data_IF_111482129670
#
_entry.id   IF_111482129670
#
_cell.length_a   1.000
_cell.length_b   1.000
_cell.length_c   1.000
_cell.angle_alpha   90.00
_cell.angle_beta   90.00
_cell.angle_gamma   90.00
#
_symmetry.space_group_name_H-M   'P 1'
#
loop_
_entity.id
_entity.type
_entity.pdbx_description
1 polymer ?
#
# COMPACT_ATOMS: atom_id res chain seq x y z
N UNK A 1 -2.97 -23.85 -25.40
CA UNK A 1 -2.17 -25.26 -25.00
C UNK A 1 -1.88 -24.39 -23.67
N UNK A 2 -0.43 -23.59 -24.02
CA UNK A 2 0.41 -23.44 -22.32
C UNK A 2 -0.54 -22.17 -21.22
N UNK A 3 -0.75 -21.44 -22.48
CA UNK A 3 -1.64 -19.68 -22.10
C UNK A 3 -2.70 -20.35 -21.63
N UNK A 4 -3.39 -21.10 -22.07
CA UNK A 4 -4.88 -21.83 -21.64
C UNK A 4 -4.31 -22.19 -19.86
N UNK A 5 -3.40 -23.43 -19.56
CA UNK A 5 -3.08 -23.83 -18.85
C UNK A 5 -2.72 -23.22 -17.69
N UNK A 6 -1.23 -21.92 -18.13
CA UNK A 6 -1.63 -21.03 -17.26
C UNK A 6 -2.59 -20.51 -16.50
N UNK A 7 -3.48 -19.75 -17.73
CA UNK A 7 -4.86 -19.20 -17.51
C UNK A 7 -5.81 -19.80 -16.22
N UNK A 8 -5.97 -21.31 -16.39
CA UNK A 8 -6.33 -21.86 -15.41
C UNK A 8 -5.82 -22.22 -13.81
N UNK A 9 -4.42 -22.34 -14.01
CA UNK A 9 -3.80 -22.03 -13.36
C UNK A 9 -3.88 -20.85 -12.13
N UNK A 10 -3.65 -19.59 -12.57
CA UNK A 10 -4.44 -18.63 -12.21
C UNK A 10 -5.98 -18.18 -11.10
N UNK A 11 -6.64 -18.49 -12.23
CA UNK A 11 -8.09 -18.75 -11.71
C UNK A 11 -8.31 -19.53 -10.45
N UNK A 12 -7.86 -20.94 -10.82
CA UNK A 12 -7.59 -21.89 -9.43
C UNK A 12 -7.19 -21.31 -8.01
N UNK A 13 -5.89 -20.47 -8.26
CA UNK A 13 -4.83 -19.51 -7.42
C UNK A 13 -5.59 -18.94 -6.74
N UNK A 14 -7.02 -18.02 -7.75
CA UNK A 14 -7.24 -16.80 -7.14
C UNK A 14 -8.44 -17.73 -6.53
N UNK A 15 -9.51 -18.52 -6.59
CA UNK A 15 -10.36 -19.20 -5.98
C UNK A 15 -9.88 -19.63 -4.73
N UNK A 16 -8.83 -20.16 -4.45
CA UNK A 16 -8.27 -20.96 -3.45
C UNK A 16 -8.31 -19.58 -2.53
N UNK A 17 -7.10 -19.06 -3.02
CA UNK A 17 -6.84 -17.67 -2.32
C UNK A 17 -7.83 -16.79 -1.64
N UNK A 18 -8.86 -16.56 -2.22
CA UNK A 18 -10.46 -15.96 -1.85
C UNK A 18 -11.28 -16.46 -0.75
N UNK A 19 -10.99 -17.99 -1.32
CA UNK A 19 -12.22 -19.16 -0.07
C UNK A 19 -11.31 -19.50 1.70
N UNK A 20 -9.84 -19.06 1.25
CA UNK A 20 -9.01 -19.19 2.27
C UNK A 20 -9.29 -18.10 3.36
N UNK A 21 -9.27 -16.90 2.50
CA UNK A 21 -9.25 -15.17 2.61
C UNK A 21 -10.71 -15.15 3.64
N UNK A 22 -12.29 -15.62 3.19
CA UNK A 22 -13.24 -15.89 4.03
C UNK A 22 -13.22 -16.68 4.89
N UNK A 23 -12.70 -17.72 4.55
CA UNK A 23 -12.49 -18.98 5.49
C UNK A 23 -11.89 -17.92 7.40
N UNK A 24 -10.66 -16.98 6.95
CA UNK A 24 -9.79 -16.73 7.76
C UNK A 24 -10.60 -15.08 8.78
N UNK A 25 -11.59 -14.70 7.88
CA UNK A 25 -12.25 -13.84 8.27
C UNK A 25 -13.13 -13.76 9.05
N UNK A 26 -14.36 -15.01 8.51
CA UNK A 26 -14.94 -15.64 9.77
C UNK A 26 -14.68 -16.51 10.76
N UNK A 27 -13.53 -16.52 11.33
CA UNK A 27 -12.49 -17.42 12.23
C UNK A 27 -12.64 -16.16 13.09
N UNK A 28 -11.52 -15.28 12.54
CA UNK A 28 -11.12 -14.17 13.28
C UNK A 28 -10.53 -13.37 12.53
N UNK A 29 -11.60 -12.08 12.41
CA UNK A 29 -11.34 -11.29 11.78
C UNK A 29 -10.22 -10.29 11.84
N UNK A 30 -10.00 -9.94 13.12
CA UNK A 30 -8.75 -9.60 13.88
C UNK A 30 -7.21 -9.86 13.12
N UNK A 31 -7.15 -10.78 13.12
CA UNK A 31 -6.08 -12.24 12.92
C UNK A 31 -6.03 -12.37 11.30
N UNK A 32 -6.84 -12.32 11.05
CA UNK A 32 -7.17 -12.23 9.12
C UNK A 32 -6.78 -11.02 8.59
N UNK A 33 -6.90 -9.89 8.86
CA UNK A 33 -6.64 -8.30 8.88
C UNK A 33 -4.81 -8.51 8.72
N UNK A 34 -4.28 -8.99 9.91
CA UNK A 34 -3.34 -9.45 10.22
C UNK A 34 -2.29 -10.17 9.24
N UNK A 35 -2.94 -11.31 8.76
CA UNK A 35 -1.92 -12.05 8.00
C UNK A 35 -2.40 -11.89 6.50
N UNK A 36 -3.60 -11.70 5.94
CA UNK A 36 -3.86 -11.29 4.94
C UNK A 36 -3.16 -9.88 4.06
N UNK A 37 -2.83 -9.71 4.55
CA UNK A 37 -2.45 -7.98 3.80
C UNK A 37 -3.40 -7.01 3.95
N UNK A 38 -4.42 -6.96 4.55
CA UNK A 38 -5.67 -6.59 4.81
C UNK A 38 -6.05 -5.17 5.43
N UNK A 39 -6.89 -3.87 4.97
CA UNK A 39 -7.47 -3.48 6.00
C UNK A 39 -9.01 -4.04 6.23
N UNK A 40 -9.79 -3.38 7.07
CA UNK A 40 -10.91 -4.14 8.09
C UNK A 40 -11.99 -3.58 6.89
N UNK A 41 -12.16 -2.87 6.23
CA UNK A 41 -13.04 -2.37 5.25
C UNK A 41 -12.95 -3.21 3.74
N UNK A 42 -11.73 -3.90 3.21
CA UNK A 42 -11.57 -4.94 2.40
C UNK A 42 -11.92 -6.41 3.05
N UNK A 43 -11.53 -6.37 4.03
CA UNK A 43 -12.41 -7.63 5.12
C UNK A 43 -13.49 -7.89 5.14
N UNK A 44 -14.32 -6.81 4.98
CA UNK A 44 -15.76 -6.76 5.01
C UNK A 44 -16.64 -6.87 3.88
N UNK A 45 -15.82 -6.58 2.83
CA UNK A 45 -16.11 -6.89 2.17
C UNK A 45 -16.13 -7.57 0.91
N UNK A 46 -15.24 -8.62 1.36
CA UNK A 46 -14.09 -9.67 0.87
C UNK A 46 -15.27 -10.61 1.48
N UNK A 47 -16.01 -10.72 3.11
CA UNK A 47 -16.86 -11.39 3.87
C UNK A 47 -18.31 -11.36 3.35
N UNK A 48 -18.34 -10.72 2.59
CA UNK A 48 -20.10 -10.15 2.42
C UNK A 48 -20.22 -10.80 0.52
N UNK A 49 -18.97 -11.17 -0.08
CA UNK A 49 -19.53 -11.73 -1.17
C UNK A 49 -19.84 -13.22 -1.58
N UNK A 50 -20.92 -13.18 -2.53
CA UNK A 50 -21.39 -14.48 -2.57
C UNK A 50 -20.30 -15.22 -3.34
N UNK A 51 -21.31 -16.42 -3.61
CA UNK A 51 -19.78 -17.86 -4.05
C UNK A 51 -20.09 -17.08 -5.63
N UNK A 52 -20.80 -16.69 -6.27
CA UNK A 52 -20.72 -16.31 -7.39
C UNK A 52 -20.18 -15.43 -7.84
N UNK A 53 -19.81 -14.30 -6.89
CA UNK A 53 -18.80 -13.11 -7.08
C UNK A 53 -17.60 -13.33 -6.89
N UNK A 54 -17.84 -14.16 -5.89
CA UNK A 54 -16.19 -14.89 -5.80
C UNK A 54 -15.35 -16.07 -6.87
N UNK A 55 -16.42 -16.87 -7.56
CA UNK A 55 -15.91 -17.05 -9.22
C UNK A 55 -16.03 -16.53 -10.01
N UNK A 56 -16.63 -15.18 -9.96
CA UNK A 56 -16.47 -13.80 -10.86
C UNK A 56 -15.37 -13.21 -10.69
N UNK A 57 -14.81 -12.88 -9.56
CA UNK A 57 -13.56 -12.29 -9.37
C UNK A 57 -12.06 -13.26 -9.94
N UNK A 58 -12.26 -14.48 -9.16
CA UNK A 58 -11.45 -15.56 -9.59
C UNK A 58 -11.22 -15.97 -11.28
N UNK A 59 -11.97 -15.94 -12.34
CA UNK A 59 -12.07 -15.86 -13.43
C UNK A 59 -11.00 -14.88 -14.33
N UNK A 60 -10.74 -13.88 -13.73
CA UNK A 60 -9.76 -12.60 -13.91
C UNK A 60 -8.31 -13.48 -14.38
N UNK A 61 -8.21 -13.06 -15.00
CA UNK A 61 -6.53 -13.46 -15.70
C UNK A 61 -5.23 -12.83 -14.99
N UNK A 62 -5.49 -12.45 -13.82
CA UNK A 62 -4.36 -11.39 -13.04
C UNK A 62 -4.73 -12.47 -12.01
N UNK A 63 -3.45 -12.36 -11.39
CA UNK A 63 -3.31 -13.23 -9.65
C UNK A 63 -3.81 -11.95 -8.92
N UNK A 64 -4.56 -12.14 -8.17
CA UNK A 64 -5.35 -11.29 -6.63
C UNK A 64 -3.92 -11.45 -5.61
N UNK A 65 -3.63 -12.28 -4.89
CA UNK A 65 -2.76 -12.30 -4.40
C UNK A 65 -1.03 -11.71 -4.85
N UNK A 66 -0.82 -10.88 -4.22
CA UNK A 66 0.62 -10.73 -3.86
C UNK A 66 1.30 -11.43 -2.61
N UNK A 67 2.15 -12.02 -3.13
CA UNK A 67 3.77 -12.51 -2.09
C UNK A 67 4.03 -11.02 -1.33
N UNK A 68 3.44 -10.80 -0.29
CA UNK A 68 4.53 -9.89 0.67
C UNK A 68 5.84 -9.49 1.05
N UNK A 69 6.54 -10.81 0.21
CA UNK A 69 7.68 -11.27 -0.18
C UNK A 69 8.88 -10.17 -1.05
N UNK A 70 8.84 -9.17 -0.56
CA UNK A 70 9.04 -8.50 -1.98
C UNK A 70 10.45 -7.76 -1.91
N UNK A 71 11.23 -8.25 -0.82
CA UNK A 71 12.46 -7.83 -0.62
C UNK A 71 13.67 -9.01 -0.50
N UNK A 72 14.61 -8.56 -1.51
CA UNK A 72 15.61 -10.16 -1.33
C UNK A 72 16.20 -10.10 0.13
N UNK A 73 16.44 -9.06 0.64
CA UNK A 73 16.82 -9.56 2.34
C UNK A 73 15.86 -9.99 2.73
N UNK A 74 14.41 -10.20 2.86
CA UNK A 74 13.47 -11.27 3.51
C UNK A 74 13.56 -12.56 2.68
N UNK A 75 13.89 -13.10 1.52
CA UNK A 75 14.28 -13.76 0.93
C UNK A 75 15.35 -14.45 1.33
N UNK A 76 16.80 -13.67 1.97
CA UNK A 76 18.51 -14.20 1.94
C UNK A 76 17.43 -14.91 3.37
N UNK A 77 16.99 -13.95 3.74
CA UNK A 77 17.07 -14.43 5.67
C UNK A 77 16.37 -16.00 5.71
N UNK A 78 14.79 -16.26 4.94
CA UNK A 78 13.82 -17.02 5.12
C UNK A 78 14.53 -18.43 4.29
N UNK A 79 15.76 -18.08 2.92
CA UNK A 79 16.27 -19.33 2.58
C UNK A 79 17.95 -19.49 3.29
N UNK A 80 18.20 -18.70 3.80
CA UNK A 80 19.39 -18.92 4.24
C UNK A 80 20.52 -18.87 3.62
N UNK A 81 20.56 -18.43 2.66
CA UNK A 81 21.71 -18.25 1.40
C UNK A 81 21.98 -16.89 1.91
N UNK A 82 23.16 -17.42 2.60
CA UNK A 82 25.13 -15.96 2.17
C UNK A 82 24.36 -16.37 0.95
N UNK A 83 24.72 -15.68 0.51
CA UNK A 83 25.41 -15.32 -1.45
C UNK A 83 26.47 -15.94 -1.34
N UNK A 84 26.72 -16.65 -1.40
CA UNK A 84 27.90 -17.86 -1.60
C UNK A 84 29.29 -17.66 -2.90
N UNK A 85 29.03 -16.25 -3.02
CA UNK A 85 30.16 -15.92 -4.21
C UNK A 85 30.63 -14.99 -3.54
N UNK A 86 31.28 -14.84 -2.84
CA UNK A 86 32.81 -13.77 -1.97
C UNK A 86 33.77 -14.91 -1.71
N UNK A 87 34.72 -14.44 -2.47
CA UNK A 87 35.88 -15.59 -2.24
C UNK A 87 36.48 -15.34 -0.72
N UNK A 88 36.44 -16.69 -0.30
CA UNK A 88 37.53 -16.86 0.86
C UNK A 88 38.12 -15.65 1.96
N UNK A 89 37.46 -16.10 3.14
CA UNK A 89 37.71 -15.29 4.44
C UNK A 89 36.40 -14.42 4.94
N UNK A 90 34.89 -14.76 4.61
CA UNK A 90 33.81 -14.84 5.12
C UNK A 90 33.42 -15.63 5.74
N UNK A 91 33.18 -15.27 6.91
CA UNK A 91 32.57 -16.49 8.04
C UNK A 91 31.29 -17.02 8.24
N UNK A 92 31.51 -17.85 8.07
CA UNK A 92 30.05 -19.25 8.02
C UNK A 92 29.68 -18.59 9.44
N UNK A 93 28.46 -17.57 9.06
CA UNK A 93 27.49 -16.94 10.06
C UNK A 93 26.82 -18.37 10.40
N UNK A 94 27.11 -19.41 11.48
CA UNK A 94 25.42 -20.04 11.86
C UNK A 94 24.65 -18.85 11.99
N UNK A 95 23.55 -18.36 11.26
CA UNK A 95 22.33 -17.36 11.58
C UNK A 95 21.35 -18.42 12.23
N UNK A 96 21.13 -18.29 13.20
CA UNK A 96 19.94 -18.98 14.00
C UNK A 96 19.11 -18.83 13.37
N UNK A 97 18.14 -20.32 12.32
CA UNK A 97 16.82 -19.64 11.58
C UNK A 97 15.59 -19.13 12.29
N UNK A 98 15.57 -19.67 13.59
CA UNK A 98 14.44 -19.01 14.27
C UNK A 98 14.71 -17.47 14.70
N UNK A 99 15.41 -17.07 15.05
CA UNK A 99 15.90 -15.38 14.85
C UNK A 99 15.55 -15.17 13.28
N UNK A 100 16.17 -15.27 12.31
CA UNK A 100 16.19 -15.06 11.29
C UNK A 100 14.53 -14.80 10.49
N UNK A 101 13.96 -16.15 10.76
CA UNK A 101 12.34 -16.21 10.81
C UNK A 101 11.52 -14.67 11.35
N UNK A 102 11.87 -14.52 12.70
CA UNK A 102 11.82 -13.62 13.35
C UNK A 102 11.87 -12.15 12.83
N UNK A 103 13.25 -12.10 12.74
CA UNK A 103 13.14 -10.56 11.89
C UNK A 103 12.32 -10.34 10.66
N UNK A 104 12.12 -11.52 9.92
CA UNK A 104 11.54 -11.55 8.65
C UNK A 104 9.84 -10.91 8.71
N UNK A 105 9.28 -11.79 9.62
CA UNK A 105 7.91 -11.41 10.32
C UNK A 105 7.86 -10.17 11.21
N UNK A 106 8.59 -9.97 11.24
CA UNK A 106 8.72 -8.47 11.87
C UNK A 106 8.72 -7.55 11.16
N UNK A 107 9.78 -7.34 9.64
CA UNK A 107 9.91 -6.32 8.83
C UNK A 107 8.40 -6.33 7.58
N UNK A 108 7.56 -7.83 7.64
CA UNK A 108 6.74 -7.90 6.58
C UNK A 108 5.30 -7.41 7.17
N UNK A 109 4.95 -7.48 8.83
CA UNK A 109 4.33 -6.46 10.07
C UNK A 109 4.63 -5.82 9.64
N UNK A 110 6.03 -4.77 10.15
CA UNK A 110 5.73 -3.75 10.09
C UNK A 110 5.73 -2.85 9.14
N UNK A 111 5.51 -2.97 7.73
CA UNK A 111 4.87 -2.42 6.31
C UNK A 111 3.74 -1.72 6.54
N UNK A 112 3.18 -2.75 7.55
CA UNK A 112 1.61 -2.05 7.54
C UNK A 112 1.60 -1.06 8.88
N UNK A 113 2.39 -0.61 9.47
CA UNK A 113 2.13 0.11 10.51
C UNK A 113 2.88 2.03 9.64
N UNK A 114 3.56 1.87 8.68
CA UNK A 114 3.76 2.90 7.87
C UNK A 114 2.50 3.62 7.26
N UNK A 115 2.64 4.70 8.08
CA UNK A 115 1.48 5.53 7.19
C UNK A 115 1.76 5.69 6.50
N UNK A 116 0.58 5.69 5.31
CA UNK A 116 1.24 6.80 4.08
C UNK A 116 1.66 8.35 4.48
N UNK A 117 3.07 8.34 3.76
CA UNK A 117 3.61 9.29 4.02
C UNK A 117 2.56 9.95 2.63
N UNK A 118 1.97 11.15 3.17
CA UNK A 118 0.70 11.96 1.99
C UNK A 118 1.93 12.45 1.55
N UNK A 119 1.70 12.57 0.27
CA UNK A 119 2.44 13.59 -0.43
C UNK A 119 2.72 14.87 -0.15
N UNK A 120 3.65 15.70 0.24
CA UNK A 120 3.69 16.63 0.64
C UNK A 120 2.78 17.81 0.24
N UNK A 121 2.45 18.80 0.45
CA UNK A 121 1.53 19.95 -0.32
C UNK A 121 3.02 20.34 -1.29
N UNK A 122 2.57 20.35 -2.44
CA UNK A 122 3.09 20.66 -3.62
C UNK A 122 3.18 22.23 -3.46
N UNK A 123 4.91 21.88 -3.61
CA UNK A 123 5.42 23.66 -2.97
C UNK A 123 5.03 24.75 -4.26
N UNK A 124 3.70 25.44 -4.38
CA UNK A 124 3.46 26.21 -5.31
C UNK A 124 4.77 27.05 -5.07
N UNK A 125 5.12 27.53 -6.55
CA UNK A 125 6.28 27.91 -6.77
C UNK A 125 5.19 29.11 -7.33
N UNK A 126 5.21 30.37 -6.37
CA UNK A 126 4.30 31.56 -6.82
C UNK A 126 4.90 31.92 -8.10
N UNK A 127 4.12 32.12 -9.00
CA UNK A 127 4.70 33.34 -10.03
C UNK A 127 4.90 34.61 -9.54
N UNK A 128 6.10 34.80 -10.13
CA UNK A 128 6.66 36.19 -9.67
C UNK A 128 5.62 36.88 -10.79
N UNK A 129 5.31 37.96 -9.80
CA UNK A 129 3.93 39.12 -10.55
C UNK A 129 4.91 40.58 -9.89
N UNK A 130 5.44 41.32 -11.27
CA UNK A 130 6.14 42.49 -10.61
C UNK A 130 5.45 43.64 -10.02
N UNK A 131 5.77 43.91 -8.92
CA UNK A 131 5.37 45.10 -7.89
C UNK A 131 4.67 46.35 -8.77
N UNK A 132 3.45 46.63 -8.96
CA UNK A 132 3.13 47.72 -9.41
C UNK A 132 2.63 48.59 -7.59
N UNK A 133 3.45 49.10 -7.31
CA UNK A 133 3.32 50.56 -6.26
C UNK A 133 1.67 51.34 -6.78
N UNK A 134 0.85 51.10 -6.12
CA UNK A 134 -0.78 52.08 -5.66
C UNK A 134 -0.24 52.20 -4.16
N UNK A 135 0.19 53.70 -4.40
CA UNK A 135 -0.03 54.35 -3.12
C UNK A 135 0.72 56.03 -3.82
N UNK A 136 0.01 57.18 -3.39
CA UNK A 136 -0.83 57.45 -2.88
C UNK A 136 -1.25 59.37 -3.64
N UNK A 137 -2.22 60.18 -3.25
CA UNK A 137 -1.92 60.99 -3.53
C UNK A 137 -3.91 61.08 -2.64
N UNK A 138 -4.36 61.66 -1.71
CA UNK A 138 -5.49 61.78 -1.05
C UNK A 138 -5.92 63.20 -0.83
N UNK A 139 -6.89 63.85 -0.91
CA UNK A 139 -7.98 64.82 -0.36
C UNK A 139 -7.83 66.09 -1.75
N UNK A 140 -8.91 66.76 -1.42
CA UNK A 140 -9.69 66.53 -0.08
C UNK A 140 -11.30 66.87 -0.61
N UNK A 141 -12.00 66.79 0.44
CA UNK A 141 -13.58 67.00 0.77
C UNK A 141 -13.88 68.60 0.75
N UNK A 142 -14.93 68.29 0.20
CA UNK A 142 -15.77 69.85 0.11
C UNK A 142 -17.59 69.50 -0.47
N UNK A 143 -18.30 69.93 0.22
CA UNK A 143 -19.55 69.91 0.57
C UNK A 143 -20.24 70.71 -0.45
N UNK A 144 -21.62 70.96 -1.20
CA UNK A 144 -22.27 71.57 -0.28
C UNK A 144 -24.12 71.30 -0.45
N UNK A 145 -25.44 71.06 0.13
CA UNK A 145 -25.91 71.82 0.47
C UNK A 145 -27.19 71.19 -0.59
N UNK A 146 -28.26 70.08 0.30
CA UNK A 146 -29.54 70.09 -0.25
C UNK A 146 -30.33 71.14 0.35
N UNK A 147 -30.98 72.04 -0.33
CA UNK A 147 -32.21 72.71 -0.37
C UNK A 147 -33.27 72.14 0.16
N UNK A 148 -33.97 72.01 0.94
CA UNK A 148 -35.08 71.89 1.39
C UNK A 148 -35.88 72.93 1.57
N UNK A 149 -37.18 73.37 1.12
CA UNK A 149 -38.18 74.11 1.13
C UNK A 149 -39.36 73.95 0.17
#
# INVERSE_FOLDING_TARGET
MLQEQLLAEIREANLTYLMLAQTLIRQDKAEAVFRLGMNEESADILAALSAAQVMKLASRSTLLCRLRVDDNLVWGLLTNHATSHAPDHAAKKVGNEATNALHAGILMASRRLRPRQRPGPARSTAASTPLRMWSSTRGPRSTPGMQRR
#
